data_IF_860365279729
#
_entry.id   IF_860365279729
#
_cell.length_a   1.000
_cell.length_b   1.000
_cell.length_c   1.000
_cell.angle_alpha   90.00
_cell.angle_beta   90.00
_cell.angle_gamma   90.00
#
_symmetry.space_group_name_H-M   'P 1'
#
loop_
_entity.id
_entity.type
_entity.pdbx_description
1 polymer ?
#
# COMPACT_ATOMS: atom_id res chain seq x y z
N UNK A 1 49.78 11.16 -14.25
CA UNK A 1 48.09 10.63 -14.10
C UNK A 1 47.08 10.05 -14.71
N UNK A 2 47.71 9.85 -16.49
CA UNK A 2 47.37 8.12 -16.98
C UNK A 2 47.27 6.91 -16.32
N UNK A 3 48.16 6.86 -15.17
CA UNK A 3 48.19 5.08 -14.95
C UNK A 3 47.01 5.37 -14.16
N UNK A 4 46.77 6.20 -13.49
CA UNK A 4 45.86 6.29 -11.82
C UNK A 4 44.59 6.80 -12.61
N UNK A 5 44.25 6.63 -13.64
CA UNK A 5 42.57 7.12 -14.14
C UNK A 5 42.32 4.95 -14.65
N UNK A 6 43.44 4.78 -15.29
CA UNK A 6 43.03 3.62 -15.87
C UNK A 6 43.00 2.58 -14.29
N UNK A 7 43.93 2.35 -13.42
CA UNK A 7 43.34 1.90 -12.52
C UNK A 7 42.23 2.40 -11.72
N UNK A 8 42.04 3.57 -11.40
CA UNK A 8 39.93 3.66 -10.92
C UNK A 8 39.23 3.03 -11.57
N UNK A 9 39.15 3.36 -13.05
CA UNK A 9 38.38 2.32 -13.92
C UNK A 9 38.46 0.75 -13.95
N UNK A 10 39.43 0.37 -13.66
CA UNK A 10 39.41 -0.83 -13.59
C UNK A 10 38.91 -1.54 -12.12
N UNK A 11 39.29 -0.62 -11.29
CA UNK A 11 38.72 -1.10 -9.84
C UNK A 11 37.23 -0.72 -9.80
N UNK A 12 36.76 0.24 -10.70
CA UNK A 12 34.91 0.26 -10.68
C UNK A 12 34.41 -0.73 -11.58
N UNK A 13 34.78 -0.97 -12.57
CA UNK A 13 34.67 -2.26 -13.42
C UNK A 13 34.67 -3.48 -12.51
N UNK A 14 35.64 -4.08 -12.10
CA UNK A 14 35.65 -5.10 -10.69
C UNK A 14 34.66 -4.83 -10.17
N UNK A 15 34.49 -4.10 -9.07
CA UNK A 15 32.99 -3.82 -8.00
C UNK A 15 32.18 -3.96 -8.60
N UNK A 16 32.25 -3.25 -9.87
CA UNK A 16 30.59 -3.18 -10.60
C UNK A 16 30.25 -4.96 -11.01
N UNK A 17 31.27 -6.03 -11.31
CA UNK A 17 31.23 -7.54 -11.70
C UNK A 17 30.91 -8.02 -10.08
N UNK A 18 32.02 -7.34 -9.43
CA UNK A 18 31.36 -8.02 -7.87
C UNK A 18 30.47 -8.07 -7.04
N UNK A 19 29.22 -6.74 -7.42
CA UNK A 19 28.45 -6.38 -6.83
C UNK A 19 26.94 -7.42 -7.86
N UNK A 20 27.48 -7.43 -8.77
CA UNK A 20 26.25 -8.70 -10.17
C UNK A 20 26.42 -9.46 -9.46
N UNK A 21 27.49 -10.26 -9.10
CA UNK A 21 27.77 -11.85 -8.91
C UNK A 21 27.50 -12.19 -7.39
N UNK A 22 27.40 -10.82 -6.86
CA UNK A 22 26.43 -10.87 -5.42
C UNK A 22 25.14 -11.06 -5.18
N UNK A 23 24.60 -10.48 -6.40
CA UNK A 23 23.06 -10.07 -6.60
C UNK A 23 22.98 -11.72 -6.93
N UNK A 24 23.60 -11.89 -7.98
CA UNK A 24 23.19 -13.27 -8.58
C UNK A 24 23.24 -14.65 -7.96
N UNK A 25 24.57 -13.94 -6.52
CA UNK A 25 24.62 -15.29 -5.54
C UNK A 25 23.79 -15.39 -3.96
N UNK A 26 22.89 -14.34 -4.33
CA UNK A 26 21.78 -14.25 -3.02
C UNK A 26 20.80 -15.34 -3.77
N UNK A 27 20.28 -16.76 -2.62
CA UNK A 27 19.46 -17.44 -2.93
C UNK A 27 18.29 -16.12 -2.85
N UNK A 28 17.43 -16.34 -4.59
CA UNK A 28 16.29 -15.80 -4.30
C UNK A 28 15.25 -17.20 -3.19
N UNK A 29 15.45 -16.35 -2.54
CA UNK A 29 14.23 -17.18 -1.04
C UNK A 29 12.92 -16.65 -2.11
N UNK A 30 12.43 -17.46 -3.23
CA UNK A 30 11.27 -17.84 -3.49
C UNK A 30 10.28 -18.97 -2.75
N UNK A 31 10.36 -18.07 -1.39
CA UNK A 31 9.77 -18.45 0.10
C UNK A 31 8.18 -18.52 -1.05
N UNK A 32 8.00 -19.57 -1.55
CA UNK A 32 6.67 -20.24 -2.01
C UNK A 32 5.54 -18.96 -2.28
N UNK A 33 5.53 -18.01 -3.11
CA UNK A 33 4.57 -16.67 -3.37
C UNK A 33 3.30 -17.51 -3.69
N UNK A 34 2.26 -17.82 -2.54
CA UNK A 34 1.08 -18.04 -1.98
C UNK A 34 0.27 -16.99 -2.91
N UNK A 35 -0.37 -17.65 -4.39
CA UNK A 35 -1.20 -16.80 -5.03
C UNK A 35 -2.76 -15.94 -3.90
N UNK A 36 -2.58 -16.68 -3.32
CA UNK A 36 -3.49 -16.00 -1.75
C UNK A 36 -2.92 -14.82 -1.28
N UNK A 37 -1.83 -15.01 -1.25
CA UNK A 37 -1.16 -13.62 -0.62
C UNK A 37 -0.87 -12.60 -1.43
N UNK A 38 -0.55 -13.04 -2.48
CA UNK A 38 -0.27 -11.91 -3.99
C UNK A 38 -1.55 -11.48 -3.82
N UNK A 39 -2.69 -12.54 -4.40
CA UNK A 39 -4.14 -11.43 -4.07
C UNK A 39 -4.82 -10.74 -3.62
N UNK A 40 -4.24 -10.54 -1.93
CA UNK A 40 -4.34 -10.73 -1.23
C UNK A 40 -3.94 -8.90 -1.02
N UNK A 41 -2.87 -8.46 -1.39
CA UNK A 41 -2.37 -7.18 -1.76
C UNK A 41 -2.28 -6.81 -3.04
N UNK A 42 -2.44 -7.41 -4.19
CA UNK A 42 -3.33 -6.50 -4.69
C UNK A 42 -4.98 -6.18 -5.12
N UNK A 43 -5.20 -6.72 -4.27
CA UNK A 43 -6.96 -6.22 -3.91
C UNK A 43 -6.85 -5.39 -2.90
N UNK A 44 -6.08 -5.01 -1.62
CA UNK A 44 -5.38 -3.99 -1.47
C UNK A 44 -5.02 -2.53 -1.94
N UNK A 45 -4.10 -3.03 -2.86
CA UNK A 45 -3.48 -2.06 -3.85
C UNK A 45 -4.68 -1.39 -4.65
N UNK A 46 -5.55 -2.42 -5.24
CA UNK A 46 -6.75 -2.23 -6.23
C UNK A 46 -7.87 -1.08 -5.67
N UNK A 47 -7.99 -1.52 -4.12
CA UNK A 47 -8.87 -0.65 -3.47
C UNK A 47 -8.31 0.74 -3.20
N UNK A 48 -7.07 0.68 -2.64
CA UNK A 48 -6.13 2.17 -2.24
C UNK A 48 -6.54 3.05 -3.39
N UNK A 49 -6.22 2.47 -4.94
CA UNK A 49 -6.44 3.18 -6.27
C UNK A 49 -7.62 3.67 -6.15
N UNK A 50 -8.39 3.18 -6.56
CA UNK A 50 -9.99 3.20 -6.88
C UNK A 50 -10.48 4.37 -6.07
N UNK A 51 -10.47 3.81 -4.35
CA UNK A 51 -10.79 5.42 -3.49
C UNK A 51 -9.96 6.48 -3.77
N UNK A 52 -8.87 7.00 -4.15
CA UNK A 52 -8.23 7.60 -4.27
C UNK A 52 -8.60 8.09 -5.85
N UNK A 53 -8.94 7.90 -7.00
CA UNK A 53 -9.29 8.21 -8.15
C UNK A 53 -10.65 8.70 -8.31
N UNK A 54 -11.28 7.82 -7.34
CA UNK A 54 -13.19 8.25 -7.61
C UNK A 54 -12.92 9.81 -6.40
N UNK A 55 -13.82 10.88 -7.50
CA UNK A 55 -13.97 12.29 -6.98
C UNK A 55 -15.07 12.04 -5.96
N UNK A 56 -15.50 11.42 -5.51
CA UNK A 56 -16.47 11.22 -4.52
C UNK A 56 -16.16 10.71 -3.94
N UNK A 57 -15.43 9.30 -3.45
CA UNK A 57 -14.75 9.26 -2.47
C UNK A 57 -13.43 9.46 -1.81
N UNK A 58 -12.78 10.23 -3.11
CA UNK A 58 -11.61 11.45 -2.76
C UNK A 58 -12.37 12.33 -1.42
N UNK A 59 -13.81 13.18 -2.36
CA UNK A 59 -13.98 14.17 -1.07
C UNK A 59 -14.30 14.07 0.27
N UNK A 60 -14.94 12.71 0.32
CA UNK A 60 -15.04 11.99 1.42
C UNK A 60 -13.70 11.64 2.52
N UNK A 61 -13.23 11.38 2.29
CA UNK A 61 -11.72 11.22 2.59
C UNK A 61 -11.01 12.49 2.83
N UNK A 62 -10.99 13.34 2.63
CA UNK A 62 -10.38 14.72 2.44
C UNK A 62 -11.30 15.53 3.73
N UNK A 63 -12.49 15.22 3.55
CA UNK A 63 -13.51 16.13 4.97
C UNK A 63 -13.34 15.21 5.87
N UNK A 64 -13.11 13.56 6.14
CA UNK A 64 -12.60 12.85 7.00
C UNK A 64 -11.12 13.46 7.67
N UNK A 65 -10.29 13.55 6.62
CA UNK A 65 -9.04 13.78 7.18
C UNK A 65 -8.97 15.23 7.97
N UNK A 66 -10.01 16.44 7.87
CA UNK A 66 -10.17 17.58 8.31
C UNK A 66 -10.86 17.47 9.58
N UNK A 67 -11.52 15.81 10.23
CA UNK A 67 -12.36 15.75 11.28
C UNK A 67 -13.73 15.79 11.21
N UNK A 68 -13.99 15.72 9.78
CA UNK A 68 -15.54 15.63 9.41
C UNK A 68 -15.87 14.32 9.79
N UNK A 69 -17.40 14.33 9.56
CA UNK A 69 -18.18 12.67 10.39
C UNK A 69 -17.83 11.43 9.16
N UNK A 70 -17.53 10.17 9.52
CA UNK A 70 -16.82 9.19 9.11
C UNK A 70 -18.10 8.22 8.79
N UNK A 71 -19.63 9.27 8.44
CA UNK A 71 -21.13 8.58 8.18
C UNK A 71 -20.51 7.86 6.74
N UNK A 72 -20.05 8.64 5.88
CA UNK A 72 -20.14 8.83 4.74
C UNK A 72 -19.35 7.87 3.73
N UNK A 73 -18.40 7.49 4.52
CA UNK A 73 -17.14 6.66 4.16
C UNK A 73 -17.91 5.14 4.85
N UNK A 74 -18.31 5.38 6.29
CA UNK A 74 -19.03 3.92 6.40
C UNK A 74 -20.07 3.35 5.69
N UNK A 75 -20.81 4.25 5.03
CA UNK A 75 -22.08 3.72 4.50
C UNK A 75 -21.63 3.34 3.10
N UNK A 76 -20.89 4.18 2.49
CA UNK A 76 -20.05 3.61 1.15
C UNK A 76 -19.21 2.46 1.10
N UNK A 77 -18.09 2.70 2.08
CA UNK A 77 -17.37 1.00 2.23
C UNK A 77 -18.19 0.21 3.00
N UNK A 78 -18.94 0.34 3.48
CA UNK A 78 -19.81 -0.91 4.13
C UNK A 78 -20.96 -1.39 3.02
N UNK A 79 -21.32 -0.58 2.43
CA UNK A 79 -21.98 -1.38 0.69
C UNK A 79 -21.00 -1.91 0.03
N UNK A 80 -19.77 -1.69 -0.05
CA UNK A 80 -18.67 -1.94 -0.64
C UNK A 80 -18.59 -3.47 -0.27
N UNK A 81 -18.43 -3.45 0.61
CA UNK A 81 -17.53 -4.12 1.66
C UNK A 81 -18.81 -5.74 1.51
N UNK A 82 -20.28 -5.50 1.63
CA UNK A 82 -20.77 -6.05 1.57
C UNK A 82 -21.19 -7.01 0.03
N UNK A 83 -20.59 -6.39 -0.90
CA UNK A 83 -20.84 -7.43 -2.14
C UNK A 83 -19.27 -8.09 -2.42
N UNK A 84 -18.28 -7.60 -1.54
CA UNK A 84 -16.73 -8.15 -2.03
C UNK A 84 -17.03 -9.14 -0.98
N UNK A 85 -17.71 -9.32 0.30
CA UNK A 85 -17.29 -10.95 1.06
C UNK A 85 -17.01 -9.78 2.71
N UNK A 86 -17.19 -10.87 3.53
CA UNK A 86 -16.46 -10.66 4.80
C UNK A 86 -15.23 -9.83 5.36
N UNK A 87 -15.08 -8.42 4.88
CA UNK A 87 -13.83 -7.71 4.90
C UNK A 87 -13.89 -7.39 6.16
N UNK A 88 -12.87 -6.87 6.63
CA UNK A 88 -12.58 -5.71 7.59
C UNK A 88 -12.24 -4.51 7.19
N UNK A 89 -12.57 -3.81 6.88
CA UNK A 89 -11.77 -2.41 6.52
C UNK A 89 -11.12 -1.18 7.38
N UNK A 90 -9.97 -0.91 7.75
CA UNK A 90 -9.01 0.04 8.28
C UNK A 90 -9.00 1.34 7.37
N UNK A 91 -9.60 2.17 7.45
CA UNK A 91 -9.43 3.81 6.75
C UNK A 91 -8.86 4.75 7.98
N UNK A 92 -7.54 5.34 7.40
CA UNK A 92 -6.62 6.14 8.05
C UNK A 92 -6.67 7.06 6.99
N UNK A 93 -6.66 8.68 7.54
CA UNK A 93 -6.32 9.89 6.76
C UNK A 93 -6.14 10.86 7.94
N UNK A 94 -4.92 11.65 7.26
CA UNK A 94 -4.54 12.73 8.22
C UNK A 94 -4.41 11.89 10.23
N UNK A 95 -4.90 12.51 11.01
CA UNK A 95 -4.57 11.58 12.08
C UNK A 95 -6.62 11.03 12.34
N UNK A 96 -7.13 11.19 11.67
CA UNK A 96 -8.67 10.21 11.99
C UNK A 96 -8.56 9.13 11.40
N UNK A 97 -8.78 7.90 11.98
CA UNK A 97 -9.44 6.57 11.88
C UNK A 97 -10.56 6.10 11.70
N UNK A 98 -10.60 5.27 10.74
CA UNK A 98 -12.08 4.51 10.83
C UNK A 98 -12.13 3.20 10.56
N UNK A 99 -13.16 2.30 11.44
CA UNK A 99 -13.19 0.64 10.77
C UNK A 99 -14.62 0.67 10.44
N UNK A 100 -14.67 -0.22 9.30
CA UNK A 100 -15.71 -1.27 8.77
C UNK A 100 -15.91 -2.52 8.12
N UNK A 101 -17.09 -2.51 8.59
CA UNK A 101 -17.41 -4.21 8.74
C UNK A 101 -16.68 -5.21 9.44
N UNK A 102 -16.01 -4.44 10.56
CA UNK A 102 -14.99 -5.97 11.30
C UNK A 102 -15.36 -6.74 12.62
N UNK A 103 -16.39 -6.95 12.13
CA UNK A 103 -17.55 -7.94 13.25
C UNK A 103 -16.65 -9.51 13.19
N UNK A 104 -16.14 -9.62 12.26
CA UNK A 104 -15.61 -11.11 12.19
C UNK A 104 -14.16 -11.65 12.29
N UNK A 105 -13.68 -10.41 13.19
CA UNK A 105 -11.64 -10.30 13.51
C UNK A 105 -10.79 -9.83 12.31
N UNK A 106 -10.14 -9.85 12.87
CA UNK A 106 -8.51 -9.40 11.66
C UNK A 106 -7.13 -10.42 12.11
N UNK A 107 -7.42 -11.45 11.05
CA UNK A 107 -6.38 -12.31 11.05
C UNK A 107 -4.89 -12.22 10.34
N UNK A 108 -5.58 -11.54 9.16
CA UNK A 108 -4.25 -11.36 8.16
C UNK A 108 -4.75 -10.18 7.69
N UNK A 109 -3.68 -9.12 7.39
CA UNK A 109 -3.95 -7.91 7.81
C UNK A 109 -3.14 -7.06 6.33
N UNK A 110 -3.19 -6.56 5.35
CA UNK A 110 -2.52 -5.63 3.82
C UNK A 110 -2.87 -4.21 4.42
N UNK A 111 -1.72 -4.11 4.01
CA UNK A 111 -1.68 -1.83 4.39
C UNK A 111 -1.56 -1.90 2.40
N UNK A 112 -2.51 -0.70 2.53
CA UNK A 112 -1.82 0.15 0.84
C UNK A 112 -2.07 1.87 1.44
N UNK A 113 -1.58 2.28 0.75
CA UNK A 113 -1.36 3.66 0.98
C UNK A 113 -1.56 4.64 -0.62
N UNK A 114 -1.83 5.88 -0.25
CA UNK A 114 -2.56 6.69 -1.50
C UNK A 114 -2.39 8.28 -0.53
N UNK A 115 -1.50 8.92 -1.62
CA UNK A 115 -1.51 10.32 -1.31
C UNK A 115 -2.48 11.02 -2.35
N UNK A 116 -3.45 11.49 -1.08
CA UNK A 116 -4.73 12.53 -1.83
C UNK A 116 -4.33 14.03 -1.76
N UNK A 117 -4.69 14.43 -2.85
CA UNK A 117 -4.53 16.03 -2.92
C UNK A 117 -6.38 16.66 -1.88
N UNK A 118 -5.63 17.01 -1.11
CA UNK A 118 -7.04 17.70 -0.51
C UNK A 118 -7.21 19.72 -0.61
N UNK A 119 -7.83 20.46 -1.32
CA UNK A 119 -7.41 21.26 -1.89
C UNK A 119 -5.84 21.83 -2.26
N UNK A 120 -5.21 22.43 -1.35
CA UNK A 120 -3.33 22.85 -1.63
C UNK A 120 -2.90 21.55 -1.01
N UNK A 121 -3.20 20.70 0.04
CA UNK A 121 -2.17 19.69 0.81
C UNK A 121 -2.83 18.42 0.56
N UNK A 122 -1.26 17.51 0.44
CA UNK A 122 -1.71 16.29 0.50
C UNK A 122 -1.30 15.53 2.13
N UNK A 123 -2.34 14.78 1.85
CA UNK A 123 -2.73 13.84 2.84
C UNK A 123 -2.36 12.34 2.91
N UNK A 124 -1.52 12.16 3.24
CA UNK A 124 -2.11 10.01 3.15
C UNK A 124 -2.97 9.59 3.63
N UNK A 125 -3.83 8.84 2.60
CA UNK A 125 -4.49 7.88 3.12
C UNK A 125 -3.90 6.79 2.98
N UNK A 126 -4.61 5.75 4.38
CA UNK A 126 -4.14 4.46 4.38
C UNK A 126 -5.41 3.56 4.30
N UNK A 127 -5.51 2.40 3.55
CA UNK A 127 -6.26 1.32 3.76
C UNK A 127 -5.76 0.01 4.14
N UNK A 128 -6.04 -0.55 5.58
CA UNK A 128 -5.92 -1.97 5.91
C UNK A 128 -6.85 -2.81 5.49
N UNK A 129 -7.12 -3.85 4.82
CA UNK A 129 -8.05 -5.07 4.71
C UNK A 129 -7.35 -5.94 5.44
N UNK A 130 -8.14 -6.62 6.53
CA UNK A 130 -8.61 -7.54 7.34
C UNK A 130 -9.30 -8.68 6.49
N UNK A 131 -8.49 -10.02 6.86
CA UNK A 131 -9.35 -11.26 6.17
C UNK A 131 -9.36 -11.89 7.16
N UNK A 132 -10.48 -12.79 7.31
CA UNK A 132 -11.05 -13.87 8.19
C UNK A 132 -10.24 -15.26 8.05
N UNK A 133 -10.10 -15.31 9.15
CA UNK A 133 -9.13 -16.53 9.60
C UNK A 133 -9.39 -18.06 8.56
#
# INVERSE_FOLDING_TARGET
MRRLKAFLLSTEALLSVIAAAWLLSQPLAASELSYRDVYRHQLAQDFAEVSARSAETRAALCAFAAGGDEKELKEYYGELLSKLGSYCLRVEAGTEQTDVGCAGGRAFQVTASRALLCGEEFVDARFTLSFDA
#
